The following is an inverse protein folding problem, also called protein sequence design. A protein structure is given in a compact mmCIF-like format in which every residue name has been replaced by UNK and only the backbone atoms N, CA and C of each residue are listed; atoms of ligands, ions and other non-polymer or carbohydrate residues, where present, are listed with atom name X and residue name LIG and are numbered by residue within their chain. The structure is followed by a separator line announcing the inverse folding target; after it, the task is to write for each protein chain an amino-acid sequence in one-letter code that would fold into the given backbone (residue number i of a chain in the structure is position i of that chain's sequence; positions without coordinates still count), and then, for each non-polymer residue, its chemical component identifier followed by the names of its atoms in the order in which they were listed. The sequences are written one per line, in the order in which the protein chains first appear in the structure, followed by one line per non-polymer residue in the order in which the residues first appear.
data_IF_120105391098
#
_entry.id   IF_120105391098
#
_cell.length_a   1.000
_cell.length_b   1.000
_cell.length_c   1.000
_cell.angle_alpha   90.00
_cell.angle_beta   90.00
_cell.angle_gamma   90.00
#
_symmetry.space_group_name_H-M   'P 1'
#
loop_
_entity.id
_entity.type
_entity.pdbx_description
1 polymer ?
#
# COMPACT_ATOMS: atom_id res chain seq x y z
N UNK A 1 17.16 -7.79 -14.34
CA UNK A 1 16.47 -6.86 -14.89
C UNK A 1 17.17 -5.28 -14.71
N UNK A 2 16.65 -3.96 -14.49
CA UNK A 2 16.99 -2.95 -13.74
C UNK A 2 16.36 -3.06 -12.99
N UNK A 3 16.96 -2.27 -11.54
CA UNK A 3 16.68 -1.80 -10.38
C UNK A 3 15.35 -0.95 -10.60
N UNK A 4 14.43 -0.19 -10.07
CA UNK A 4 12.97 0.70 -10.38
C UNK A 4 12.96 0.58 -8.62
N UNK A 5 12.68 2.31 -8.54
CA UNK A 5 12.29 2.83 -7.86
C UNK A 5 10.90 3.69 -8.08
N UNK A 6 9.70 3.36 -6.97
CA UNK A 6 8.47 3.15 -7.35
C UNK A 6 8.52 4.74 -6.46
N UNK A 7 7.28 5.51 -7.03
CA UNK A 7 7.28 6.40 -5.96
C UNK A 7 5.66 7.45 -6.82
N UNK A 8 4.82 7.54 -5.73
CA UNK A 8 3.10 7.77 -6.18
C UNK A 8 2.25 8.22 -5.42
N UNK A 9 1.29 8.13 -5.42
CA UNK A 9 -0.11 8.86 -4.83
C UNK A 9 -1.13 7.79 -4.30
N UNK A 10 -1.42 7.41 -3.51
CA UNK A 10 -2.55 6.60 -3.01
C UNK A 10 -3.99 7.47 -2.96
N UNK A 11 -4.75 7.03 -3.74
CA UNK A 11 -6.01 7.25 -3.62
C UNK A 11 -6.44 7.29 -2.06
N UNK A 12 -7.48 7.98 -1.77
CA UNK A 12 -7.88 7.46 -0.02
C UNK A 12 -9.16 6.65 -0.53
N UNK A 13 -9.54 6.16 0.59
CA UNK A 13 -10.77 4.87 0.71
C UNK A 13 -11.86 5.05 -0.32
N UNK A 14 -11.72 4.03 -0.67
CA UNK A 14 -12.69 4.26 -2.16
C UNK A 14 -14.14 4.68 -2.35
N UNK A 15 -14.19 3.95 -0.81
CA UNK A 15 -15.58 4.15 -0.06
C UNK A 15 -16.58 5.59 0.69
N UNK A 16 -15.17 6.23 0.53
CA UNK A 16 -15.41 7.82 1.57
C UNK A 16 -14.99 8.56 -0.21
N UNK A 17 -13.91 8.54 -0.72
CA UNK A 17 -14.07 9.36 -2.52
C UNK A 17 -14.17 8.52 -3.05
N UNK A 18 -15.24 7.64 -3.63
CA UNK A 18 -15.72 7.01 -5.04
C UNK A 18 -15.34 8.02 -5.98
N UNK A 19 -15.49 9.92 -5.76
CA UNK A 19 -15.32 10.43 -6.68
C UNK A 19 -13.43 10.52 -7.17
N UNK A 20 -12.61 10.01 -6.75
CA UNK A 20 -11.67 9.64 -7.30
C UNK A 20 -11.06 8.76 -8.08
N UNK A 21 -11.53 7.82 -7.78
CA UNK A 21 -12.07 6.26 -8.78
C UNK A 21 -12.05 6.49 -10.03
N UNK A 22 -11.46 7.24 -10.71
CA UNK A 22 -11.88 6.96 -12.37
C UNK A 22 -10.30 6.92 -12.70
N UNK A 23 -10.80 7.09 -14.42
CA UNK A 23 -9.74 7.08 -15.35
C UNK A 23 -8.61 8.48 -15.75
N UNK A 24 -9.32 9.22 -15.38
CA UNK A 24 -9.01 10.70 -15.59
C UNK A 24 -8.25 11.33 -14.20
N UNK A 25 -8.77 10.87 -13.39
CA UNK A 25 -7.93 11.06 -12.15
C UNK A 25 -6.62 9.97 -12.33
N UNK A 26 -6.68 9.07 -12.73
CA UNK A 26 -4.77 8.30 -12.84
C UNK A 26 -4.21 8.46 -13.66
N UNK A 27 -4.95 9.35 -15.06
CA UNK A 27 -4.34 10.04 -15.95
C UNK A 27 -3.51 11.09 -15.56
N UNK A 28 -4.39 12.00 -15.10
CA UNK A 28 -3.70 13.20 -14.34
C UNK A 28 -2.30 12.82 -13.54
N UNK A 29 -2.77 12.35 -12.40
CA UNK A 29 -1.30 11.69 -11.64
C UNK A 29 -0.11 11.16 -12.37
N UNK A 30 -0.70 10.41 -13.10
CA UNK A 30 0.63 10.16 -14.07
C UNK A 30 1.63 10.43 -14.98
N UNK A 31 0.35 11.58 -15.51
CA UNK A 31 1.39 12.61 -16.37
C UNK A 31 1.50 13.74 -16.17
N UNK A 32 0.76 14.36 -14.85
CA UNK A 32 1.33 15.70 -14.61
C UNK A 32 1.74 15.47 -13.32
N UNK A 33 1.32 15.09 -12.47
CA UNK A 33 2.48 14.69 -11.53
C UNK A 33 3.72 13.34 -11.15
N UNK A 34 3.88 13.21 -12.44
CA UNK A 34 4.94 11.94 -12.95
C UNK A 34 5.03 10.66 -12.02
N UNK A 35 3.74 10.37 -10.78
CA UNK A 35 3.89 9.24 -10.64
C UNK A 35 3.96 8.11 -11.16
N UNK A 36 4.60 7.41 -10.74
CA UNK A 36 5.15 5.71 -11.44
C UNK A 36 4.26 4.52 -10.81
N UNK A 37 3.56 5.24 -9.65
CA UNK A 37 2.59 3.89 -9.00
C UNK A 37 1.51 4.76 -8.37
N UNK A 38 -0.07 3.99 -8.76
CA UNK A 38 -1.29 4.65 -8.20
C UNK A 38 -1.66 3.13 -6.98
N UNK A 39 -1.66 3.69 -5.75
CA UNK A 39 -2.25 2.90 -5.05
C UNK A 39 -4.08 3.21 -4.62
N UNK A 40 -4.51 1.79 -4.87
CA UNK A 40 -5.93 1.59 -4.96
C UNK A 40 -6.48 1.26 -3.51
N UNK A 41 -6.80 2.06 -2.46
CA UNK A 41 -7.30 1.86 -1.07
C UNK A 41 -8.86 1.61 -1.06
N UNK A 42 -8.76 0.22 -1.12
CA UNK A 42 -10.26 -0.51 -1.06
C UNK A 42 -10.83 -0.91 0.39
N UNK A 43 -11.53 0.01 0.70
CA UNK A 43 -11.85 0.07 2.19
C UNK A 43 -12.92 -1.56 3.00
N UNK A 44 -12.75 -1.50 3.71
CA UNK A 44 -12.69 -3.00 4.36
C UNK A 44 -14.26 -2.42 5.01
N UNK A 45 -14.29 -1.50 6.23
CA UNK A 45 -15.06 -0.96 6.90
C UNK A 45 -15.44 0.42 6.70
N UNK A 46 -16.08 0.99 7.60
CA UNK A 46 -17.09 2.11 7.54
C UNK A 46 -18.42 1.63 6.22
N UNK A 47 -19.37 1.98 6.15
CA UNK A 47 -20.31 2.39 5.40
C UNK A 47 -19.74 2.04 3.65
N UNK A 48 -20.58 1.36 2.57
CA UNK A 48 -20.35 1.08 1.40
C UNK A 48 -18.60 0.21 1.48
N UNK A 49 -18.50 -0.55 2.70
CA UNK A 49 -17.32 -1.01 2.19
C UNK A 49 -16.82 -2.22 1.56
N UNK A 50 -16.09 -3.12 0.88
CA UNK A 50 -16.11 -4.50 0.12
C UNK A 50 -16.80 -5.61 0.49
N UNK A 51 -16.74 -5.33 2.11
CA UNK A 51 -17.50 -6.90 2.66
C UNK A 51 -19.01 -6.27 2.65
N UNK A 52 -19.87 -5.26 2.86
CA UNK A 52 -20.62 -5.11 2.56
C UNK A 52 -21.18 -4.84 0.99
N UNK A 53 -20.61 -3.61 0.16
CA UNK A 53 -21.36 -3.42 -1.10
C UNK A 53 -20.20 -3.98 -2.24
N UNK A 54 -19.52 -5.24 -2.15
CA UNK A 54 -18.56 -5.46 -3.30
C UNK A 54 -18.42 -5.06 -4.83
N UNK A 55 -19.76 -5.07 -5.29
CA UNK A 55 -19.88 -4.70 -6.74
C UNK A 55 -19.71 -2.99 -7.08
N UNK A 56 -19.99 -2.47 -5.59
CA UNK A 56 -19.40 -0.96 -5.58
C UNK A 56 -17.95 -1.05 -5.64
N UNK A 57 -17.93 -1.28 -4.69
CA UNK A 57 -16.14 -1.41 -4.62
C UNK A 57 -15.21 -1.87 -5.65
N UNK A 58 -15.83 -2.85 -6.73
CA UNK A 58 -15.31 -3.26 -7.44
C UNK A 58 -15.56 -2.34 -8.82
N UNK A 59 -16.57 -1.23 -8.90
CA UNK A 59 -16.90 -0.56 -9.93
C UNK A 59 -16.10 0.56 -9.31
N UNK A 60 -15.43 1.46 -8.32
CA UNK A 60 -14.12 1.79 -8.12
C UNK A 60 -12.89 1.12 -8.77
N UNK A 61 -12.65 -0.05 -7.57
CA UNK A 61 -11.42 -0.26 -8.32
C UNK A 61 -10.71 -0.94 -10.04
N UNK A 62 -11.82 -1.26 -10.70
CA UNK A 62 -11.40 -2.04 -11.97
C UNK A 62 -10.92 -0.67 -12.63
N UNK A 63 -11.84 0.62 -13.27
CA UNK A 63 -11.97 1.61 -13.94
C UNK A 63 -9.68 2.02 -13.37
N UNK A 64 -9.47 2.31 -11.93
CA UNK A 64 -8.49 2.82 -11.23
C UNK A 64 -6.92 1.74 -12.29
N UNK A 65 -7.50 0.22 -12.04
CA UNK A 65 -6.52 -0.75 -12.20
C UNK A 65 -6.58 -0.87 -13.91
N UNK A 66 -7.10 -0.75 -14.58
CA UNK A 66 -7.41 -0.60 -15.78
C UNK A 66 -7.16 0.42 -16.53
N UNK A 67 -6.63 1.83 -16.02
CA UNK A 67 -6.23 3.27 -16.36
C UNK A 67 -5.09 3.06 -15.74
N UNK A 68 -4.71 2.82 -14.90
CA UNK A 68 -2.83 2.29 -14.45
C UNK A 68 -2.32 1.20 -15.85
N UNK A 69 -2.64 0.06 -15.79
CA UNK A 69 -2.65 -0.52 -17.48
C UNK A 69 -2.67 0.48 -18.41
N UNK A 70 -3.52 1.26 -18.80
CA UNK A 70 -2.68 2.08 -19.85
C UNK A 70 -2.38 3.19 -20.15
N UNK A 71 -2.20 3.47 -18.81
CA UNK A 71 -1.21 4.82 -18.61
C UNK A 71 0.49 3.87 -18.54
N UNK A 72 1.04 3.07 -18.04
CA UNK A 72 2.20 2.42 -18.13
C UNK A 72 2.46 2.55 -16.59
N UNK A 73 1.41 2.56 -15.58
CA UNK A 73 2.21 2.87 -14.29
C UNK A 73 2.06 1.86 -13.06
N UNK A 74 2.80 1.24 -12.47
CA UNK A 74 2.30 0.20 -11.29
C UNK A 74 0.81 0.69 -10.80
N UNK A 75 -0.13 -0.29 -10.15
CA UNK A 75 -1.22 0.14 -9.26
C UNK A 75 -1.31 -1.15 -8.44
N UNK A 76 -1.35 -0.45 -7.01
CA UNK A 76 -1.11 -1.62 -5.92
C UNK A 76 -2.74 -1.55 -5.77
N UNK A 77 -3.31 -3.06 -5.64
CA UNK A 77 -4.82 -3.09 -5.13
C UNK A 77 -4.53 -3.54 -3.69
N UNK A 78 -4.86 -2.81 -2.96
CA UNK A 78 -4.86 -2.33 -1.48
C UNK A 78 -6.15 -3.44 -0.94
N UNK A 79 -6.13 -4.09 -0.04
CA UNK A 79 -7.18 -4.86 0.90
C UNK A 79 -7.10 -3.16 2.24
N UNK A 80 -7.78 -2.94 2.21
CA UNK A 80 -7.46 -1.58 3.22
C UNK A 80 -8.38 -1.61 4.59
N UNK A 81 -7.58 -2.65 5.22
CA UNK A 81 -8.16 -3.03 6.40
C UNK A 81 -6.93 -2.70 7.60
N UNK A 82 -7.73 -2.89 8.65
CA UNK A 82 -7.50 -2.69 10.33
C UNK A 82 -7.43 -4.24 11.10
N UNK A 83 -8.28 -4.84 10.55
CA UNK A 83 -8.68 -6.63 10.99
C UNK A 83 -8.78 -7.68 10.12
N UNK A 84 -8.68 -8.46 10.53
CA UNK A 84 -8.44 -9.62 9.89
C UNK A 84 -9.62 -10.10 9.12
N UNK A 85 -9.33 -10.46 7.76
CA UNK A 85 -10.41 -11.08 7.23
C UNK A 85 -10.38 -12.03 6.09
N UNK A 86 -9.28 -13.13 6.41
CA UNK A 86 -8.67 -14.14 6.01
C UNK A 86 -9.19 -14.68 4.53
N UNK A 87 -10.82 -15.11 4.54
CA UNK A 87 -11.36 -15.75 4.11
C UNK A 87 -11.90 -15.14 2.42
N UNK A 88 -12.18 -13.99 3.17
CA UNK A 88 -12.45 -12.61 2.39
C UNK A 88 -11.59 -12.22 1.49
N UNK A 89 -10.56 -11.89 2.00
CA UNK A 89 -9.03 -11.01 0.87
C UNK A 89 -9.09 -12.51 0.42
N UNK A 90 -8.47 -13.80 0.59
CA UNK A 90 -8.27 -14.54 -0.25
C UNK A 90 -9.52 -14.79 -1.28
N UNK A 91 -10.46 -14.56 -1.23
CA UNK A 91 -11.54 -15.07 -2.82
C UNK A 91 -11.20 -13.52 -3.25
N UNK A 92 -11.13 -12.50 -2.66
CA UNK A 92 -10.82 -11.10 -3.24
C UNK A 92 -9.08 -11.03 -4.13
N UNK A 93 -8.59 -11.37 -3.59
CA UNK A 93 -6.93 -11.26 -4.07
C UNK A 93 -7.14 -12.82 -5.16
N UNK A 94 -7.95 -13.90 -4.86
CA UNK A 94 -7.74 -15.04 -6.14
C UNK A 94 -8.61 -14.88 -7.79
N UNK A 95 -9.72 -13.49 -7.12
CA UNK A 95 -10.46 -12.79 -8.40
C UNK A 95 -9.66 -11.94 -8.97
N UNK A 96 -8.89 -11.21 -8.51
CA UNK A 96 -7.72 -9.93 -9.17
C UNK A 96 -6.98 -10.63 -9.47
N UNK A 97 -5.90 -11.59 -9.06
CA UNK A 97 -5.01 -12.17 -9.98
C UNK A 97 -5.66 -12.92 -10.60
N UNK A 98 -6.87 -13.36 -10.98
CA UNK A 98 -6.97 -14.27 -12.13
C UNK A 98 -7.21 -13.17 -13.34
N UNK A 99 -7.73 -12.47 -13.25
CA UNK A 99 -8.18 -11.25 -13.72
C UNK A 99 -7.17 -10.23 -14.50
N UNK A 100 -6.25 -10.09 -13.66
CA UNK A 100 -5.25 -9.40 -13.79
C UNK A 100 -3.41 -9.98 -13.85
N UNK A 101 -3.54 -10.45 -13.57
CA UNK A 101 -1.98 -11.57 -12.85
C UNK A 101 -1.56 -11.48 -14.04
N UNK A 102 -1.52 -11.66 -15.26
CA UNK A 102 -0.90 -11.06 -16.61
C UNK A 102 -0.05 -10.00 -16.81
N UNK A 103 -0.84 -9.03 -16.39
CA UNK A 103 0.05 -7.37 -16.10
C UNK A 103 1.11 -7.17 -15.42
N UNK A 104 2.21 -6.86 -15.86
CA UNK A 104 3.41 -7.35 -14.65
C UNK A 104 3.39 -5.52 -13.89
N UNK A 105 2.68 -4.59 -13.98
CA UNK A 105 2.33 -3.49 -13.31
C UNK A 105 1.27 -3.50 -12.21
N UNK A 106 1.37 -4.88 -12.23
CA UNK A 106 0.08 -5.45 -10.85
C UNK A 106 0.66 -5.61 -9.58
N UNK A 107 0.28 -4.86 -8.71
CA UNK A 107 1.09 -5.42 -6.92
C UNK A 107 0.09 -5.30 -6.29
N UNK A 108 0.17 -6.23 -5.24
CA UNK A 108 -1.31 -6.98 -4.50
C UNK A 108 -0.61 -6.36 -3.36
N UNK A 109 -1.28 -5.63 -2.25
CA UNK A 109 -0.90 -4.97 -0.99
C UNK A 109 -2.09 -6.08 -0.08
N UNK A 110 -2.12 -7.10 0.71
CA UNK A 110 -2.56 -8.03 1.32
C UNK A 110 -3.59 -7.36 2.59
N UNK A 111 -2.73 -6.56 3.23
CA UNK A 111 -3.39 -6.19 4.79
C UNK A 111 -2.77 -4.70 4.83
N UNK A 112 -3.53 -3.87 4.71
CA UNK A 112 -2.80 -2.39 5.10
C UNK A 112 -2.16 -2.45 6.26
N UNK A 113 -2.96 -2.03 7.41
CA UNK A 113 -2.15 -1.22 8.62
C UNK A 113 -2.97 -2.98 9.75
N UNK A 114 -2.14 -4.19 9.85
CA UNK A 114 -2.32 -4.89 11.10
C UNK A 114 -1.90 -4.21 12.39
N UNK A 115 -3.17 -4.04 13.76
CA UNK A 115 -2.68 -3.52 14.80
C UNK A 115 -2.54 -4.41 15.53
N UNK A 116 -2.74 -5.25 15.96
CA UNK A 116 -2.92 -6.53 17.15
C UNK A 116 -2.75 -7.27 16.49
N UNK A 117 -2.91 -7.82 15.56
CA UNK A 117 -2.22 -9.14 14.85
C UNK A 117 -0.57 -9.52 15.34
N UNK A 118 -0.69 -10.89 15.88
CA UNK A 118 0.98 -11.05 16.00
C UNK A 118 1.66 -11.43 14.71
N UNK A 119 2.56 -10.91 14.39
CA UNK A 119 3.36 -11.30 13.12
C UNK A 119 3.65 -12.79 12.73
N UNK A 120 3.22 -14.12 13.82
CA UNK A 120 3.33 -15.44 13.58
C UNK A 120 1.51 -15.34 12.64
N UNK A 121 0.17 -14.97 13.55
CA UNK A 121 -0.86 -14.65 12.85
C UNK A 121 -0.64 -14.40 11.14
N UNK A 122 -0.32 -13.34 11.07
CA UNK A 122 0.11 -12.73 10.22
C UNK A 122 0.64 -13.46 8.78
N UNK A 123 1.65 -13.90 9.22
CA UNK A 123 2.38 -14.76 8.42
C UNK A 123 1.27 -16.12 8.31
N UNK A 124 0.56 -16.52 8.48
CA UNK A 124 -0.70 -17.93 7.98
C UNK A 124 -1.84 -16.98 7.45
N UNK A 125 -2.08 -15.62 7.72
CA UNK A 125 -2.70 -14.95 6.44
C UNK A 125 -1.99 -14.95 5.28
N UNK A 126 -1.15 -13.91 5.28
CA UNK A 126 -0.31 -13.79 4.23
C UNK A 126 0.02 -15.37 3.27
N UNK A 127 0.27 -16.09 3.93
CA UNK A 127 0.90 -17.57 3.36
C UNK A 127 -0.67 -17.87 2.37
N UNK A 128 -1.46 -18.17 3.11
CA UNK A 128 -2.97 -18.66 2.57
C UNK A 128 -3.14 -17.65 1.38
N UNK A 129 -3.28 -16.61 1.46
CA UNK A 129 -3.32 -15.39 0.36
C UNK A 129 -2.36 -15.85 -1.07
N UNK A 130 -0.93 -15.81 -0.66
CA UNK A 130 -0.18 -15.62 -1.36
C UNK A 130 -0.61 -17.04 -2.47
N UNK A 131 -0.36 -18.16 -1.58
CA UNK A 131 -0.81 -19.68 -2.29
C UNK A 131 -1.85 -19.31 -2.96
N UNK A 132 -3.02 -18.78 -2.89
CA UNK A 132 -4.00 -18.23 -3.90
C UNK A 132 -3.42 -17.57 -5.43
N UNK A 133 -2.96 -16.24 -4.78
CA UNK A 133 -2.38 -15.45 -5.81
C UNK A 133 -1.68 -16.18 -6.52
N UNK A 134 -0.80 -17.19 -6.23
CA UNK A 134 0.11 -17.74 -7.09
C UNK A 134 -0.29 -18.65 -7.94
N UNK A 135 -1.80 -19.16 -8.27
CA UNK A 135 -2.22 -20.24 -8.52
C UNK A 135 -2.26 -19.65 -10.48
N UNK A 136 -2.75 -18.20 -9.82
CA UNK A 136 -3.19 -17.17 -11.34
C UNK A 136 -2.05 -16.49 -11.93
N UNK A 137 -1.48 -16.14 -10.62
CA UNK A 137 0.08 -14.98 -11.44
C UNK A 137 1.09 -15.70 -10.42
N UNK A 138 2.14 -16.47 -11.07
CA UNK A 138 3.77 -16.82 -10.73
C UNK A 138 4.40 -15.26 -10.52
N UNK A 139 4.01 -13.98 -10.98
CA UNK A 139 5.43 -12.85 -10.80
C UNK A 139 4.77 -11.78 -9.83
N UNK A 140 3.90 -11.52 -9.99
CA UNK A 140 4.08 -9.80 -9.13
C UNK A 140 4.02 -9.95 -8.13
N UNK A 141 4.52 -8.95 -7.64
CA UNK A 141 4.97 -8.45 -6.73
C UNK A 141 3.52 -8.37 -5.46
N UNK A 142 4.21 -8.83 -4.13
CA UNK A 142 2.60 -9.05 -3.35
C UNK A 142 3.30 -8.13 -2.08
N UNK A 143 2.85 -7.37 -1.37
CA UNK A 143 3.03 -6.51 -0.10
C UNK A 143 2.42 -7.13 0.83
N UNK A 144 3.20 -6.99 2.08
CA UNK A 144 2.62 -7.55 3.53
C UNK A 144 3.10 -6.70 4.35
N UNK A 145 1.96 -6.43 4.79
CA UNK A 145 2.04 -5.51 6.22
C UNK A 145 2.74 -6.26 7.31
N UNK A 146 2.87 -5.43 8.36
CA UNK A 146 3.45 -6.01 10.16
C UNK A 146 2.61 -5.40 10.70
N UNK A 147 2.89 -6.07 12.07
CA UNK A 147 2.39 -5.63 13.38
C UNK A 147 2.51 -4.15 13.83
N UNK A 148 1.32 -3.62 14.41
CA UNK A 148 1.82 -2.26 14.72
C UNK A 148 1.76 -0.92 13.62
N UNK A 149 0.70 -0.91 12.97
CA UNK A 149 0.24 0.05 11.90
C UNK A 149 1.63 -0.33 11.18
N UNK A 150 2.09 -1.36 10.85
CA UNK A 150 3.34 -1.16 9.84
C UNK A 150 4.58 -0.93 10.55
N UNK A 151 4.69 -0.68 11.82
CA UNK A 151 6.35 -0.47 12.32
C UNK A 151 6.84 -1.46 12.59
N UNK A 152 6.50 -2.87 12.82
CA UNK A 152 6.91 -3.72 13.52
C UNK A 152 7.99 -4.39 12.77
N UNK A 153 8.76 -3.46 11.87
CA UNK A 153 9.41 -4.86 10.52
C UNK A 153 10.37 -5.28 11.20
N UNK A 154 11.40 -4.74 12.60
CA UNK A 154 12.12 -5.60 12.91
C UNK A 154 11.47 -7.06 13.57
N UNK A 155 10.22 -7.35 13.45
CA UNK A 155 9.97 -8.79 13.48
C UNK A 155 9.61 -9.88 12.41
N UNK A 156 9.59 -8.82 11.39
CA UNK A 156 9.60 -9.24 10.38
C UNK A 156 11.19 -9.74 9.61
N UNK A 157 12.23 -9.33 10.01
CA UNK A 157 13.41 -9.33 9.79
C UNK A 157 13.46 -10.65 10.71
N UNK A 158 13.59 -10.82 11.96
CA UNK A 158 13.62 -11.70 12.57
C UNK A 158 12.89 -13.31 12.06
N UNK A 159 11.92 -13.16 11.18
CA UNK A 159 10.92 -14.58 10.93
C UNK A 159 10.54 -13.82 10.00
N UNK A 160 11.00 -14.01 8.45
CA UNK A 160 10.32 -13.12 7.51
C UNK A 160 9.73 -14.88 6.61
N UNK A 161 8.56 -14.53 5.79
CA UNK A 161 7.58 -15.49 5.49
C UNK A 161 9.37 -16.27 4.55
N UNK A 162 8.61 -17.68 4.55
CA UNK A 162 9.54 -18.63 3.99
C UNK A 162 8.86 -18.91 2.87
N UNK A 163 10.01 -19.46 1.43
CA UNK A 163 9.60 -20.20 0.62
C UNK A 163 8.21 -19.52 -0.47
N UNK A 164 8.42 -18.04 -0.65
CA UNK A 164 7.64 -17.40 -1.26
C UNK A 164 9.23 -16.24 -2.14
N UNK A 165 7.99 -15.88 -3.33
CA UNK A 165 8.51 -15.32 -4.43
C UNK A 165 7.77 -13.67 -4.56
N UNK A 166 8.89 -13.04 -5.10
CA UNK A 166 8.19 -11.75 -4.91
C UNK A 166 7.77 -11.07 -4.26
N UNK A 167 7.85 -11.14 -2.73
CA UNK A 167 7.26 -10.70 -1.52
C UNK A 167 8.24 -9.40 -0.92
N UNK A 168 7.15 -8.65 -0.72
CA UNK A 168 7.82 -7.22 0.08
C UNK A 168 7.17 -7.05 1.23
N UNK A 169 7.69 -6.41 2.30
CA UNK A 169 7.39 -6.08 3.61
C UNK A 169 6.99 -4.48 3.75
N UNK A 170 5.91 -4.06 4.67
CA UNK A 170 5.39 -2.59 3.95
C UNK A 170 5.86 -1.99 5.71
N UNK A 171 6.47 -0.89 5.09
CA UNK A 171 6.64 0.06 6.49
C UNK A 171 5.51 1.05 6.49
N UNK A 172 4.80 1.72 6.84
CA UNK A 172 4.09 2.98 7.17
C UNK A 172 4.80 4.18 8.09
N UNK A 173 4.97 5.40 7.95
CA UNK A 173 5.27 6.42 8.79
C UNK A 173 4.43 7.27 8.34
N UNK A 174 4.36 8.74 9.48
CA UNK A 174 3.66 10.09 8.96
C UNK A 174 5.03 10.70 10.12
N UNK A 175 5.82 11.53 9.10
CA UNK A 175 6.75 12.29 9.65
C UNK A 175 6.96 12.82 10.99
N UNK A 176 6.04 13.47 11.36
CA UNK A 176 5.45 14.37 12.55
C UNK A 176 5.76 13.25 13.58
N UNK A 177 5.18 11.86 13.47
CA UNK A 177 4.87 11.14 14.31
C UNK A 177 6.70 10.34 14.54
N UNK A 178 6.47 9.27 13.51
CA UNK A 178 7.34 8.34 13.11
C UNK A 178 8.29 8.92 12.82
N UNK A 179 9.56 8.84 14.16
CA UNK A 179 10.96 9.37 13.23
C UNK A 179 12.28 8.54 13.82
N UNK A 180 13.49 8.78 14.13
CA UNK A 180 14.66 7.81 14.51
C UNK A 180 14.01 6.30 14.67
N UNK A 181 13.58 6.46 15.62
CA UNK A 181 13.42 5.02 16.25
C UNK A 181 12.78 3.77 14.92
N UNK A 182 12.09 4.56 13.91
CA UNK A 182 11.48 3.82 12.88
C UNK A 182 11.91 3.99 11.70
N UNK A 183 13.09 4.51 11.69
CA UNK A 183 13.65 4.85 10.34
C UNK A 183 15.15 4.10 10.96
N UNK A 184 15.59 3.75 12.13
CA UNK A 184 16.16 3.23 12.76
C UNK A 184 15.80 1.62 12.17
N UNK A 185 14.88 1.05 12.47
CA UNK A 185 14.50 -0.13 12.33
C UNK A 185 14.33 -0.39 10.96
N UNK A 186 13.84 0.50 10.07
CA UNK A 186 13.84 0.23 8.47
C UNK A 186 15.13 -0.02 7.92
N UNK A 187 16.18 0.88 8.03
CA UNK A 187 17.51 1.02 7.49
C UNK A 187 17.87 -0.43 8.30
N UNK A 188 17.64 -1.08 9.44
CA UNK A 188 18.38 -2.17 10.03
C UNK A 188 17.64 -3.07 8.64
N UNK A 189 16.45 -3.14 8.87
CA UNK A 189 15.73 -4.57 8.20
C UNK A 189 16.29 -4.68 6.27
N UNK A 190 16.01 -3.40 5.91
CA UNK A 190 16.99 -3.43 4.39
C UNK A 190 18.42 -3.60 4.68
N UNK A 191 18.92 -3.09 5.73
CA UNK A 191 20.79 -3.37 5.26
C UNK A 191 20.66 -5.22 5.51
N UNK A 192 19.81 -5.75 6.41
CA UNK A 192 19.96 -7.09 6.74
C UNK A 192 19.21 -8.08 5.53
N UNK A 193 19.21 -7.18 4.32
CA UNK A 193 18.40 -7.44 2.92
C UNK A 193 16.72 -8.36 2.87
N UNK A 194 16.22 -7.31 4.05
CA UNK A 194 14.88 -7.84 3.88
C UNK A 194 14.15 -6.68 2.40
N UNK A 195 13.15 -7.22 1.82
CA UNK A 195 12.74 -6.12 0.30
C UNK A 195 11.39 -5.53 1.49
N UNK A 196 11.70 -4.16 1.47
CA UNK A 196 10.69 -3.14 2.40
C UNK A 196 10.14 -2.55 0.92
N UNK A 197 8.99 -2.15 1.38
CA UNK A 197 8.29 -1.65 0.47
C UNK A 197 7.40 0.25 1.35
N UNK A 198 7.20 1.26 1.17
CA UNK A 198 6.63 2.21 1.88
C UNK A 198 5.44 2.64 1.42
N UNK A 199 4.37 1.42 1.81
CA UNK A 199 2.95 1.91 0.55
C UNK A 199 1.97 3.08 1.12
N UNK A 200 2.56 3.54 2.35
CA UNK A 200 2.15 4.48 2.79
C UNK A 200 2.51 6.00 3.31
N UNK A 201 2.81 6.41 3.17
CA UNK A 201 3.60 7.57 4.58
C UNK A 201 3.27 9.03 3.54
N UNK A 202 3.34 10.34 5.27
CA UNK A 202 2.84 11.77 5.10
C UNK A 202 3.93 12.45 6.05
N UNK A 203 3.66 13.69 5.94
CA UNK A 203 4.70 14.44 6.56
C UNK A 203 4.13 14.68 8.01
N UNK A 204 2.45 15.25 8.28
CA UNK A 204 2.43 15.82 9.16
C UNK A 204 1.78 13.78 10.59
N UNK A 205 1.07 14.62 11.51
CA UNK A 205 1.37 13.54 12.53
C UNK A 205 0.24 11.96 11.97
N UNK A 206 0.51 10.95 12.89
CA UNK A 206 -0.57 10.04 12.37
C UNK A 206 -1.51 10.04 12.33
N UNK A 207 -2.25 10.78 12.59
CA UNK A 207 -3.96 11.05 12.48
C UNK A 207 -4.09 11.58 11.39
N UNK A 208 -3.10 11.72 10.35
CA UNK A 208 -3.25 12.73 9.32
C UNK A 208 -3.59 14.08 9.03
N UNK A 209 -3.62 14.66 10.56
CA UNK A 209 -3.70 16.09 10.41
C UNK A 209 -2.42 16.71 10.93
N UNK A 210 -2.50 17.91 11.63
CA UNK A 210 -1.18 19.05 12.33
C UNK A 210 -0.59 19.74 11.36
N UNK A 211 0.44 20.31 11.85
CA UNK A 211 1.60 20.67 11.15
C UNK A 211 2.85 19.57 10.23
N UNK A 212 3.22 19.89 9.30
CA UNK A 212 4.05 19.40 8.88
C UNK A 212 5.43 18.92 9.23
N UNK A 213 6.01 18.17 9.52
CA UNK A 213 7.21 18.18 10.36
C UNK A 213 8.77 17.57 9.00
N UNK A 214 8.77 19.04 8.55
CA UNK A 214 9.29 19.31 6.88
C UNK A 214 10.99 18.35 7.38
N UNK A 215 11.52 18.23 8.41
CA UNK A 215 12.75 18.52 8.93
C UNK A 215 13.08 16.64 8.85
N UNK A 216 12.18 16.18 9.41
CA UNK A 216 11.72 14.72 9.79
C UNK A 216 11.36 14.34 8.57
N UNK A 217 10.51 14.86 7.63
CA UNK A 217 10.39 14.52 6.12
C UNK A 217 10.99 14.51 5.74
N UNK A 218 12.66 15.33 5.69
CA UNK A 218 13.57 15.34 4.72
C UNK A 218 14.81 13.56 5.34
N UNK A 219 14.71 14.05 6.63
CA UNK A 219 15.56 12.84 6.81
C UNK A 219 15.14 11.13 6.17
N UNK A 220 13.74 11.33 6.18
CA UNK A 220 12.90 9.49 5.13
C UNK A 220 13.36 9.65 3.81
N UNK A 221 13.09 10.98 3.18
CA UNK A 221 13.40 11.19 2.08
C UNK A 221 15.29 10.30 1.74
N UNK A 222 15.83 10.93 2.46
CA UNK A 222 17.00 11.03 2.52
C UNK A 222 17.47 8.91 2.44
N UNK A 223 16.87 8.49 3.82
CA UNK A 223 16.80 7.32 4.03
C UNK A 223 15.71 6.30 2.70
N UNK A 224 15.25 6.50 1.59
CA UNK A 224 14.39 5.86 0.66
C UNK A 224 15.22 6.45 0.01
N UNK A 225 16.24 7.52 -0.27
CA UNK A 225 16.87 7.56 -1.63
C UNK A 225 17.84 6.81 -1.88
N UNK A 226 18.66 6.49 -0.25
CA UNK A 226 19.91 5.83 -0.09
C UNK A 226 19.50 4.17 -0.35
N UNK A 227 18.69 3.97 0.01
CA UNK A 227 18.50 2.95 0.09
C UNK A 227 17.53 1.78 -1.48
N UNK A 228 16.98 3.13 -2.33
CA UNK A 228 16.01 2.90 -3.19
C UNK A 228 14.59 1.84 -3.15
N UNK A 229 14.58 2.69 -1.57
CA UNK A 229 12.95 2.12 -1.40
C UNK A 229 11.91 2.93 -2.18
N UNK A 230 10.66 2.39 -2.81
CA UNK A 230 9.37 2.88 -3.31
C UNK A 230 8.81 3.43 -2.42
N UNK A 231 8.34 4.18 -2.11
CA UNK A 231 7.19 4.82 -1.39
C UNK A 231 5.95 5.88 -2.24
N UNK A 232 4.60 5.86 -1.23
CA UNK A 232 3.49 6.47 -1.73
C UNK A 232 3.00 7.06 -0.68
N UNK A 233 2.76 8.49 -1.16
CA UNK A 233 1.70 9.13 -0.61
C UNK A 233 0.63 9.41 -0.20
N UNK A 234 0.57 9.33 1.08
CA UNK A 234 -1.16 9.45 1.73
C UNK A 234 -1.69 10.62 1.62
N UNK A 235 -2.51 11.80 1.14
CA UNK A 235 -3.73 10.47 -0.22
C UNK A 235 -4.65 11.56 -1.41
N UNK A 236 -4.99 11.25 -2.48
CA UNK A 236 -5.52 11.80 -3.13
C UNK A 236 -7.12 11.94 -2.49
N UNK A 237 -7.19 12.93 -1.83
CA UNK A 237 -8.98 13.46 -0.91
C UNK A 237 -9.01 14.51 -0.91
N UNK A 238 -10.05 15.22 -0.19
CA UNK A 238 -10.32 16.67 0.39
C UNK A 238 -10.69 16.70 1.27
N UNK A 239 -10.81 16.14 2.33
CA UNK A 239 -11.24 16.31 3.95
C UNK A 239 -10.50 17.44 4.50
N UNK A 240 -11.09 18.37 5.40
CA UNK A 240 -10.15 19.73 5.81
C UNK A 240 -9.67 18.86 6.93
N UNK A 241 -8.43 18.38 6.56
CA UNK A 241 -6.64 17.49 6.97
C UNK A 241 -5.90 17.88 6.21
N UNK A 242 -4.55 18.03 6.81
CA UNK A 242 -3.20 17.98 6.27
C UNK A 242 -2.85 16.90 5.58
N UNK A 243 -3.59 15.88 5.64
CA UNK A 243 -2.67 15.02 4.46
C UNK A 243 -3.61 14.74 2.90
N UNK A 244 -4.91 15.90 3.00
CA UNK A 244 -5.71 15.94 1.73
C UNK A 244 -4.55 16.87 0.73
N UNK A 245 -4.88 15.93 -0.13
CA UNK A 245 -4.24 16.61 -1.46
C UNK A 245 -4.28 17.77 -2.20
N UNK A 246 -6.52 17.73 -1.85
CA UNK A 246 -6.90 18.48 -2.00
C UNK A 246 -7.58 19.82 -1.22
N UNK A 247 -7.75 20.47 -1.59
CA UNK A 247 -8.55 21.53 -1.06
C UNK A 247 -10.19 21.10 -0.55
N UNK A 248 -10.57 21.07 0.51
CA UNK A 248 -12.25 20.96 1.01
C UNK A 248 -13.20 21.75 0.25
N UNK A 249 -14.02 20.82 -0.12
CA UNK A 249 -15.60 21.26 -0.88
C UNK A 249 -16.66 21.81 -0.10
#
# INVERSE_FOLDING_TARGET
GTPVTLRGVSLGWHNLWPRFYNEGAVAWLSGEWHATVIRAAMGIQIEDNYLENPEFALSCMEPVIQAAIDNGVYVIIDWHAHTMHTAEAKDFFGKMAKKYGSYPNVIYELYNEPIEDSWESLKVYATEIIDEIRKHDPDNVILMGCPHWDQDIDLVSASPLQNVHNVMYTVHFYAATHKDYLREKTRKAVEGGLPVFISECAGMECTGDGPLDNAEWEKWVSLMEQYGISYVCWSLSDKNETCSMLLPR
#
